data_IF_230795068465
#
_entry.id   IF_230795068465
#
_cell.length_a   1.000
_cell.length_b   1.000
_cell.length_c   1.000
_cell.angle_alpha   90.00
_cell.angle_beta   90.00
_cell.angle_gamma   90.00
#
_symmetry.space_group_name_H-M   'P 1'
#
loop_
_entity.id
_entity.type
_entity.pdbx_description
1 polymer ?
#
# COMPACT_ATOMS: atom_id res chain seq x y z
N UNK A 1 6.58 0.76 -32.61
CA UNK A 1 7.44 -0.66 -32.21
C UNK A 1 8.01 0.60 -31.18
N UNK A 2 8.99 -0.36 -30.04
CA UNK A 2 10.08 0.69 -29.07
C UNK A 2 10.71 1.49 -29.75
N UNK A 3 11.55 1.05 -31.16
CA UNK A 3 12.43 1.84 -31.47
C UNK A 3 12.31 3.71 -32.53
N UNK A 4 10.50 3.35 -32.62
CA UNK A 4 10.49 4.69 -33.14
C UNK A 4 9.81 5.55 -32.19
N UNK A 5 9.81 4.88 -30.50
CA UNK A 5 9.23 5.45 -29.09
C UNK A 5 10.42 6.25 -28.81
N UNK A 6 11.60 5.76 -28.65
CA UNK A 6 12.60 6.00 -28.30
C UNK A 6 13.27 7.00 -29.31
N UNK A 7 13.09 7.08 -30.25
CA UNK A 7 13.49 8.38 -31.39
C UNK A 7 12.81 9.48 -31.12
N UNK A 8 11.52 9.16 -30.47
CA UNK A 8 10.26 10.66 -30.70
C UNK A 8 11.07 11.54 -29.86
N UNK A 9 11.46 12.66 -29.94
CA UNK A 9 11.87 13.81 -28.78
C UNK A 9 10.50 13.68 -27.35
N UNK A 10 11.16 13.85 -26.67
CA UNK A 10 10.42 13.77 -25.30
C UNK A 10 10.46 14.97 -24.69
N UNK A 11 9.10 15.86 -25.18
CA UNK A 11 8.83 17.66 -24.05
C UNK A 11 9.05 17.35 -22.95
N UNK A 12 9.72 18.08 -22.18
CA UNK A 12 10.04 18.49 -20.99
C UNK A 12 9.09 19.80 -20.28
N UNK A 13 8.23 19.90 -19.94
CA UNK A 13 7.84 20.98 -19.23
C UNK A 13 7.90 21.27 -17.48
N UNK A 14 8.19 22.45 -17.51
CA UNK A 14 8.45 23.31 -15.99
C UNK A 14 7.10 23.81 -15.89
N UNK A 15 7.20 24.46 -14.07
CA UNK A 15 5.76 24.49 -13.79
C UNK A 15 5.72 26.00 -14.44
N UNK A 16 6.87 26.78 -14.89
CA UNK A 16 6.80 27.93 -15.11
C UNK A 16 6.62 28.04 -16.97
N UNK A 17 6.25 26.97 -17.18
CA UNK A 17 5.63 26.40 -18.55
C UNK A 17 4.04 26.24 -18.51
N UNK A 18 3.91 25.53 -17.26
CA UNK A 18 2.20 25.41 -16.95
C UNK A 18 1.51 26.74 -16.27
N UNK A 19 2.32 27.73 -15.93
CA UNK A 19 1.44 29.23 -14.71
C UNK A 19 1.28 28.31 -14.01
N UNK A 20 1.95 27.29 -13.40
CA UNK A 20 1.89 27.41 -11.76
C UNK A 20 2.37 27.67 -10.88
N UNK A 21 1.81 27.61 -9.85
CA UNK A 21 2.53 28.40 -8.41
C UNK A 21 3.13 26.88 -8.13
N UNK A 22 4.61 27.27 -7.35
CA UNK A 22 5.12 26.25 -6.57
C UNK A 22 4.63 25.91 -5.36
N UNK A 23 3.59 27.12 -4.51
CA UNK A 23 2.81 26.64 -3.69
C UNK A 23 1.86 25.91 -3.38
N UNK A 24 0.86 25.58 -4.73
CA UNK A 24 0.14 24.81 -4.93
C UNK A 24 0.18 23.46 -5.01
N UNK A 25 1.74 22.84 -5.70
CA UNK A 25 2.07 21.53 -6.31
C UNK A 25 2.88 21.03 -4.89
N UNK A 26 3.25 19.89 -5.47
CA UNK A 26 4.23 19.11 -4.39
C UNK A 26 4.22 18.93 -3.15
N UNK A 27 4.65 18.69 -2.65
CA UNK A 27 5.08 18.54 -0.64
C UNK A 27 4.67 20.18 -0.33
N UNK A 28 4.51 21.40 -1.00
CA UNK A 28 4.22 22.37 -0.44
C UNK A 28 2.46 22.98 -0.45
N UNK A 29 2.32 21.81 -1.67
CA UNK A 29 0.60 22.34 -1.79
C UNK A 29 -0.22 21.48 -1.39
N UNK A 30 0.62 20.19 -0.47
CA UNK A 30 0.05 19.00 0.10
C UNK A 30 -1.00 19.18 1.22
N UNK A 31 -2.27 18.84 1.30
CA UNK A 31 -2.90 18.99 2.28
C UNK A 31 -2.62 18.18 3.95
N UNK A 32 -1.72 16.57 3.07
CA UNK A 32 -1.29 15.44 4.05
C UNK A 32 0.32 15.63 4.11
N UNK A 33 0.73 15.07 5.06
CA UNK A 33 2.24 14.65 4.82
C UNK A 33 2.15 13.11 5.10
N UNK A 34 3.52 12.62 5.26
CA UNK A 34 3.78 11.16 5.49
C UNK A 34 4.57 11.21 6.13
N UNK A 35 4.07 11.22 7.63
CA UNK A 35 4.72 11.37 8.93
C UNK A 35 5.62 9.58 8.86
N UNK A 36 5.47 8.81 9.08
CA UNK A 36 6.22 7.59 8.74
C UNK A 36 5.95 6.68 7.73
N UNK A 37 6.70 6.10 7.33
CA UNK A 37 6.65 4.53 6.90
C UNK A 37 7.00 3.21 7.51
N UNK A 38 6.84 2.23 7.88
CA UNK A 38 7.22 1.19 8.39
C UNK A 38 7.28 0.06 7.69
N UNK A 39 8.15 -0.90 7.36
CA UNK A 39 7.80 -2.19 6.62
C UNK A 39 6.94 -3.01 7.84
N UNK A 40 5.60 -3.84 6.89
CA UNK A 40 4.91 -4.99 7.74
C UNK A 40 5.82 -5.73 7.55
N UNK A 41 5.67 -6.59 9.33
CA UNK A 41 5.98 -7.38 10.00
C UNK A 41 6.12 -8.35 9.24
N UNK A 42 6.89 -9.42 8.80
CA UNK A 42 6.77 -10.60 8.13
C UNK A 42 5.58 -12.01 8.58
N UNK A 43 4.62 -12.37 7.94
CA UNK A 43 3.81 -13.36 8.59
C UNK A 43 4.31 -14.30 9.25
N UNK A 44 3.97 -15.20 10.39
CA UNK A 44 4.47 -15.85 11.61
C UNK A 44 3.51 -17.22 11.24
N UNK A 45 3.81 -18.29 11.36
CA UNK A 45 3.16 -19.28 11.44
C UNK A 45 1.90 -19.09 12.38
N UNK A 46 0.71 -19.54 11.71
CA UNK A 46 -0.41 -19.51 12.51
C UNK A 46 -0.85 -20.69 13.76
N UNK A 47 -1.31 -20.59 14.94
CA UNK A 47 -1.77 -21.61 15.72
C UNK A 47 -1.87 -22.82 14.73
N UNK A 48 -1.32 -24.25 14.66
CA UNK A 48 -1.67 -25.62 14.11
C UNK A 48 -2.84 -26.12 15.56
N UNK A 49 -3.85 -26.59 14.70
CA UNK A 49 -4.97 -27.45 15.91
C UNK A 49 -4.71 -28.82 15.39
N UNK A 50 -4.36 -29.90 16.38
CA UNK A 50 -4.44 -31.08 15.71
C UNK A 50 -5.89 -31.46 16.37
N UNK A 51 -6.85 -32.22 15.45
CA UNK A 51 -8.14 -32.54 15.95
C UNK A 51 -7.76 -33.70 16.60
N UNK A 52 -8.76 -33.85 17.77
CA UNK A 52 -8.90 -35.46 17.98
C UNK A 52 -9.95 -35.40 18.81
N UNK A 53 -11.33 -35.00 17.91
CA UNK A 53 -12.42 -34.54 18.06
C UNK A 53 -13.43 -33.11 18.96
N UNK A 54 -12.86 -32.14 19.04
CA UNK A 54 -12.96 -30.86 19.90
C UNK A 54 -12.13 -29.78 18.41
N UNK A 55 -12.01 -30.36 17.50
CA UNK A 55 -11.37 -29.20 16.38
C UNK A 55 -12.49 -28.07 15.77
N UNK A 56 -13.55 -28.66 15.57
CA UNK A 56 -14.53 -27.54 15.05
C UNK A 56 -15.03 -26.40 15.95
N UNK A 57 -15.00 -27.22 17.56
CA UNK A 57 -15.09 -26.08 18.91
C UNK A 57 -13.89 -25.00 18.79
N UNK A 58 -12.89 -25.21 18.82
CA UNK A 58 -11.94 -24.52 19.12
C UNK A 58 -11.56 -24.14 17.53
N UNK A 59 -12.15 -24.07 16.56
CA UNK A 59 -11.77 -22.90 15.01
C UNK A 59 -13.13 -21.91 15.48
N UNK A 60 -14.67 -22.31 15.62
CA UNK A 60 -15.35 -21.50 16.48
C UNK A 60 -14.73 -20.48 17.45
N UNK A 61 -14.11 -20.97 18.43
CA UNK A 61 -13.49 -20.35 19.32
C UNK A 61 -12.59 -19.10 18.86
N UNK A 62 -11.94 -19.64 17.89
CA UNK A 62 -11.24 -18.30 17.21
C UNK A 62 -11.25 -17.37 16.49
N UNK A 63 -12.39 -17.93 15.74
CA UNK A 63 -13.30 -16.82 14.67
C UNK A 63 -13.67 -16.01 15.71
N UNK A 64 -14.40 -16.28 16.64
CA UNK A 64 -15.24 -15.36 17.82
C UNK A 64 -14.54 -14.48 18.28
N UNK A 65 -12.84 -14.74 18.91
CA UNK A 65 -12.44 -13.99 19.75
C UNK A 65 -11.40 -13.48 18.72
N UNK A 66 -10.98 -13.54 17.70
CA UNK A 66 -10.35 -12.87 16.58
C UNK A 66 -11.55 -11.44 16.15
N UNK A 67 -12.97 -12.10 16.45
CA UNK A 67 -13.85 -11.17 15.93
C UNK A 67 -14.60 -11.17 14.36
N UNK A 68 -14.05 -12.14 14.20
CA UNK A 68 -13.74 -12.83 12.45
C UNK A 68 -15.41 -13.24 12.38
N UNK A 69 -16.18 -13.51 12.96
CA UNK A 69 -17.51 -13.59 13.77
C UNK A 69 -17.80 -13.43 15.16
#
# INVERSE_FOLDING_TARGET
>A
GIMAAKKKPVESLDLEDLELDADEVGLAGAWTAVDSATERPARTAGTIVKDEGEGGKQLAEFLAGQKFI
#
